data_IF_164501716369
#
_entry.id   IF_164501716369
#
_cell.length_a   1.000
_cell.length_b   1.000
_cell.length_c   1.000
_cell.angle_alpha   90.00
_cell.angle_beta   90.00
_cell.angle_gamma   90.00
#
_symmetry.space_group_name_H-M   'P 1'
#
loop_
_entity.id
_entity.type
_entity.pdbx_description
1 polymer ?
#
# COMPACT_ATOMS: atom_id res chain seq x y z
N UNK A 1 -36.24 52.86 43.00
CA UNK A 1 -36.11 51.51 41.82
C UNK A 1 -35.04 51.49 41.18
N UNK A 2 -33.89 50.98 41.99
CA UNK A 2 -32.51 51.06 41.21
C UNK A 2 -32.45 49.98 40.52
N UNK A 3 -31.68 50.07 39.33
CA UNK A 3 -32.17 48.40 38.40
C UNK A 3 -30.42 48.36 38.43
N UNK A 4 -29.94 47.00 38.67
CA UNK A 4 -28.72 46.30 38.83
C UNK A 4 -28.39 45.65 37.56
N UNK A 5 -27.32 45.76 36.63
CA UNK A 5 -27.19 45.40 35.32
C UNK A 5 -25.97 44.45 35.56
N UNK A 6 -26.52 43.09 35.50
CA UNK A 6 -25.53 41.94 35.81
C UNK A 6 -24.90 41.64 34.33
N UNK A 7 -23.28 41.90 33.99
CA UNK A 7 -22.72 41.22 32.83
C UNK A 7 -22.08 40.58 33.34
N UNK A 8 -22.37 39.75 32.37
CA UNK A 8 -22.27 38.19 32.05
C UNK A 8 -21.40 38.11 31.02
N UNK A 9 -19.52 38.13 31.80
CA UNK A 9 -18.69 38.02 30.81
C UNK A 9 -18.48 36.34 30.70
N UNK A 10 -18.64 36.32 29.17
CA UNK A 10 -18.43 35.23 28.62
C UNK A 10 -16.71 35.09 28.49
N UNK A 11 -16.25 34.58 28.95
CA UNK A 11 -14.71 33.91 28.35
C UNK A 11 -14.79 32.90 27.35
N UNK A 12 -14.45 33.27 25.81
CA UNK A 12 -13.91 32.52 25.04
C UNK A 12 -12.47 31.92 25.03
N UNK A 13 -12.40 30.87 25.48
CA UNK A 13 -11.36 29.98 25.50
C UNK A 13 -11.28 29.24 23.94
N UNK A 14 -10.11 30.47 23.58
CA UNK A 14 -9.62 29.99 21.99
C UNK A 14 -8.46 28.82 22.10
N UNK A 15 -9.41 27.60 21.97
CA UNK A 15 -7.99 26.54 21.94
C UNK A 15 -7.07 26.71 20.88
N UNK A 16 -5.78 27.11 21.25
CA UNK A 16 -5.05 27.07 20.07
C UNK A 16 -4.67 25.89 19.52
N UNK A 17 -4.75 25.26 18.30
CA UNK A 17 -4.27 23.98 18.17
C UNK A 17 -2.85 24.34 17.67
N UNK A 18 -1.77 23.51 18.67
CA UNK A 18 -0.93 23.25 18.13
C UNK A 18 -0.44 22.84 17.04
N UNK A 19 -0.39 23.61 15.88
CA UNK A 19 0.58 22.45 14.74
C UNK A 19 1.64 21.71 14.89
N UNK A 20 1.38 20.64 15.33
CA UNK A 20 2.88 19.62 15.43
C UNK A 20 3.32 20.12 14.29
N UNK A 21 4.67 20.07 14.42
CA UNK A 21 6.06 20.40 13.84
C UNK A 21 5.49 18.55 13.04
N UNK A 22 6.11 18.74 11.75
CA UNK A 22 6.25 17.29 10.86
C UNK A 22 6.82 16.50 11.80
N UNK A 23 6.97 15.33 11.74
CA UNK A 23 8.35 14.63 12.72
C UNK A 23 9.15 14.19 11.45
N UNK A 24 10.49 14.24 12.22
CA UNK A 24 11.57 14.25 10.87
C UNK A 24 11.20 12.46 10.24
N UNK A 25 11.46 12.66 9.35
CA UNK A 25 11.55 11.17 8.45
C UNK A 25 12.97 10.44 9.17
N UNK A 26 12.48 9.00 10.01
CA UNK A 26 13.60 8.43 10.09
C UNK A 26 14.51 7.96 9.07
N UNK A 27 15.78 7.93 9.63
CA UNK A 27 17.00 7.07 8.39
C UNK A 27 16.35 5.82 8.08
N UNK A 28 16.09 5.54 6.63
CA UNK A 28 15.48 4.37 6.29
C UNK A 28 16.62 3.71 6.09
N UNK A 29 17.40 3.71 5.87
CA UNK A 29 19.01 3.00 5.53
C UNK A 29 19.57 2.08 6.87
N UNK A 30 19.42 2.82 8.37
CA UNK A 30 19.24 2.28 9.59
C UNK A 30 17.82 1.31 10.16
N UNK A 31 17.15 1.87 9.98
CA UNK A 31 15.69 1.41 10.37
C UNK A 31 15.71 -0.24 9.35
N UNK A 32 15.63 -0.03 8.46
CA UNK A 32 15.24 -1.03 7.66
C UNK A 32 16.38 -2.40 7.01
N UNK A 33 16.35 -3.69 7.53
CA UNK A 33 17.51 -4.21 7.20
C UNK A 33 17.67 -4.36 5.41
N UNK A 34 18.76 -4.58 5.02
CA UNK A 34 19.22 -4.71 3.70
C UNK A 34 19.49 -6.01 3.55
N UNK A 35 18.24 -6.70 2.81
CA UNK A 35 18.19 -8.40 2.34
C UNK A 35 18.13 -8.18 1.02
N UNK A 36 17.98 -9.71 0.73
CA UNK A 36 18.21 -9.90 -0.90
C UNK A 36 17.76 -11.33 -1.32
N UNK A 37 16.38 -11.59 -1.32
CA UNK A 37 15.38 -13.23 -1.32
C UNK A 37 16.67 -14.21 -2.88
N UNK A 38 16.46 -15.39 -2.83
CA UNK A 38 16.83 -16.02 -3.67
C UNK A 38 16.05 -17.32 -3.69
N UNK A 39 15.43 -17.51 -4.65
CA UNK A 39 14.88 -18.76 -4.93
C UNK A 39 15.22 -19.31 -6.88
N UNK A 40 16.08 -20.31 -6.83
CA UNK A 40 16.12 -20.84 -8.01
C UNK A 40 17.41 -19.56 -8.44
N UNK A 41 17.00 -19.51 -9.67
CA UNK A 41 17.51 -18.34 -10.66
C UNK A 41 17.09 -16.81 -10.22
N UNK A 42 16.22 -16.54 -9.57
CA UNK A 42 15.63 -15.19 -9.47
C UNK A 42 16.06 -14.71 -8.11
N UNK A 43 16.15 -13.57 -8.24
CA UNK A 43 17.29 -12.85 -6.93
C UNK A 43 16.42 -10.99 -6.49
N UNK A 44 15.82 -11.46 -6.01
CA UNK A 44 15.42 -9.41 -5.01
C UNK A 44 15.86 -9.01 -4.12
N UNK A 45 16.56 -7.76 -4.34
CA UNK A 45 16.71 -6.86 -3.26
C UNK A 45 15.25 -6.43 -2.47
N UNK A 46 15.53 -6.34 -1.61
CA UNK A 46 13.94 -5.91 -0.41
C UNK A 46 14.71 -4.96 0.76
N UNK A 47 14.18 -4.35 1.31
CA UNK A 47 14.35 -3.53 2.65
C UNK A 47 13.45 -4.02 3.55
N UNK A 48 13.58 -4.39 4.61
CA UNK A 48 12.71 -5.93 5.74
C UNK A 48 12.99 -3.97 7.28
N UNK A 49 11.69 -3.59 7.47
CA UNK A 49 10.97 -2.92 8.71
C UNK A 49 11.19 -4.29 9.72
N UNK A 50 11.20 -4.63 11.09
CA UNK A 50 10.31 -4.94 12.04
C UNK A 50 9.62 -4.33 12.94
N UNK A 51 8.72 -4.63 13.69
CA UNK A 51 7.72 -3.91 14.42
C UNK A 51 8.51 -3.58 15.25
N UNK A 52 8.81 -2.49 16.12
CA UNK A 52 9.11 -1.81 17.65
C UNK A 52 8.34 -2.63 18.50
N UNK A 53 9.58 -2.91 19.22
CA UNK A 53 9.93 -4.42 20.20
C UNK A 53 9.46 -5.68 19.80
N UNK A 54 9.66 -6.13 18.18
CA UNK A 54 9.82 -7.21 18.04
C UNK A 54 11.00 -8.35 18.83
N UNK A 55 10.42 -9.43 19.18
CA UNK A 55 11.27 -10.47 19.99
C UNK A 55 10.64 -11.74 19.11
N UNK A 56 11.76 -12.09 18.64
CA UNK A 56 12.29 -13.68 17.61
C UNK A 56 11.83 -14.68 18.56
N UNK A 57 11.71 -14.55 19.79
CA UNK A 57 11.01 -16.14 20.62
C UNK A 57 10.02 -15.71 21.40
N UNK A 58 9.47 -14.77 21.64
CA UNK A 58 8.08 -13.77 21.65
C UNK A 58 6.80 -14.76 20.78
N UNK A 59 5.91 -14.77 21.90
CA UNK A 59 4.31 -15.34 21.40
C UNK A 59 3.72 -14.25 20.32
N UNK A 60 4.45 -12.87 19.98
CA UNK A 60 3.19 -11.74 19.33
C UNK A 60 3.45 -12.29 17.55
N UNK A 61 2.04 -11.99 17.12
CA UNK A 61 1.97 -12.22 15.40
C UNK A 61 1.89 -10.90 15.24
N UNK A 62 2.73 -10.64 14.34
CA UNK A 62 2.40 -9.28 13.78
C UNK A 62 2.13 -9.02 12.10
N UNK A 63 1.42 -8.09 11.62
CA UNK A 63 0.83 -8.00 10.39
C UNK A 63 2.10 -7.60 9.19
N UNK A 64 1.91 -7.75 8.14
CA UNK A 64 2.57 -8.14 7.25
C UNK A 64 1.99 -7.03 6.09
N UNK A 65 3.18 -5.73 5.64
CA UNK A 65 3.08 -5.27 4.49
C UNK A 65 3.78 -5.26 3.38
N UNK A 66 3.13 -5.55 2.59
CA UNK A 66 4.21 -5.62 0.69
C UNK A 66 3.79 -4.72 0.34
N UNK A 67 5.03 -3.24 0.18
CA UNK A 67 5.03 -2.07 -0.88
C UNK A 67 5.93 -2.08 -1.74
N UNK A 68 5.21 -2.28 -2.99
CA UNK A 68 5.79 -2.27 -4.10
C UNK A 68 5.72 -0.87 -4.84
N UNK A 69 6.98 -0.21 -4.95
CA UNK A 69 6.96 0.74 -5.52
C UNK A 69 6.78 1.26 -6.88
N UNK A 70 6.97 2.51 -7.51
CA UNK A 70 6.19 3.28 -8.67
C UNK A 70 8.18 3.20 -9.74
N UNK A 71 7.87 3.05 -11.37
CA UNK A 71 8.94 2.55 -12.11
C UNK A 71 10.51 3.27 -12.04
N UNK A 72 10.25 4.51 -11.20
CA UNK A 72 11.76 5.14 -10.64
C UNK A 72 12.60 4.46 -9.35
N UNK A 73 11.78 3.83 -9.08
CA UNK A 73 12.34 2.54 -7.37
C UNK A 73 12.97 1.37 -8.45
N UNK A 74 12.86 1.27 -9.75
CA UNK A 74 13.48 -0.14 -10.35
C UNK A 74 15.25 0.14 -9.81
N UNK A 75 16.13 -0.90 -9.41
CA UNK A 75 17.18 -0.71 -9.69
C UNK A 75 18.10 -1.90 -9.29
N UNK A 76 18.99 -1.85 -9.07
CA UNK A 76 20.00 -2.76 -7.56
C UNK A 76 20.50 -2.78 -6.68
N UNK A 77 20.53 -1.17 -6.54
CA UNK A 77 21.13 -0.92 -5.29
C UNK A 77 20.31 -0.96 -3.93
N UNK A 78 19.36 -1.59 -3.88
CA UNK A 78 18.51 -1.39 -2.61
C UNK A 78 18.45 -0.48 -1.79
N UNK A 79 17.77 0.66 -2.64
CA UNK A 79 17.93 2.12 -1.95
C UNK A 79 17.20 3.17 -2.80
N UNK A 80 16.80 2.57 -4.18
CA UNK A 80 15.91 3.80 -4.79
C UNK A 80 14.20 3.30 -4.84
N UNK A 81 14.00 2.33 -4.12
CA UNK A 81 12.57 1.77 -3.46
C UNK A 81 12.22 2.55 -2.77
N UNK A 82 12.90 2.91 -1.77
CA UNK A 82 13.00 3.65 -0.66
C UNK A 82 12.23 5.39 -0.28
N UNK A 83 10.89 5.35 -1.18
CA UNK A 83 10.36 6.77 -1.29
C UNK A 83 9.50 6.75 -1.43
N UNK A 84 8.54 7.56 -1.78
CA UNK A 84 7.08 8.02 -2.47
C UNK A 84 5.81 7.25 -1.84
N UNK A 85 5.63 7.66 -0.23
CA UNK A 85 4.88 6.50 0.69
C UNK A 85 5.45 5.70 1.77
N UNK A 86 6.85 5.12 1.25
CA UNK A 86 7.12 4.06 2.41
C UNK A 86 7.76 5.15 3.60
N UNK A 87 8.16 6.38 3.71
CA UNK A 87 8.36 7.09 4.68
C UNK A 87 7.05 7.05 5.60
N UNK A 88 6.07 6.78 5.01
CA UNK A 88 4.82 6.87 5.88
C UNK A 88 4.51 6.00 7.15
N UNK A 89 5.03 4.68 6.34
CA UNK A 89 5.17 3.56 7.34
C UNK A 89 6.25 3.48 8.43
N UNK A 90 7.46 4.55 7.99
CA UNK A 90 8.73 4.18 9.03
C UNK A 90 8.63 5.32 10.44
N UNK A 91 7.30 6.38 10.00
CA UNK A 91 6.91 7.13 11.30
C UNK A 91 6.80 6.76 12.09
N UNK A 92 7.65 7.21 13.34
CA UNK A 92 7.14 6.55 14.73
C UNK A 92 6.11 6.71 15.36
N UNK A 93 5.08 7.37 14.80
CA UNK A 93 3.69 7.34 15.55
C UNK A 93 2.73 6.29 14.56
N UNK A 94 3.19 5.79 13.12
CA UNK A 94 2.46 4.64 12.42
C UNK A 94 3.02 3.62 13.17
N UNK A 95 4.76 3.67 13.33
CA UNK A 95 5.19 2.06 13.89
C UNK A 95 4.45 1.66 15.18
N UNK A 96 4.23 2.95 16.25
CA UNK A 96 3.81 2.01 17.30
C UNK A 96 2.22 2.59 17.61
N UNK A 97 1.60 2.93 16.66
CA UNK A 97 0.01 2.93 16.33
C UNK A 97 0.13 1.16 15.71
N UNK A 98 0.90 0.81 14.64
CA UNK A 98 0.85 -0.33 13.64
C UNK A 98 1.95 -1.18 13.57
N UNK A 99 2.74 -1.47 14.63
CA UNK A 99 3.82 -2.33 14.79
C UNK A 99 3.23 -3.95 13.49
N UNK A 100 4.18 -3.41 12.39
CA UNK A 100 3.97 -4.36 11.56
C UNK A 100 5.39 -4.58 10.89
N UNK A 101 5.82 -6.22 10.66
CA UNK A 101 6.74 -6.22 9.59
C UNK A 101 6.40 -5.00 7.82
N UNK A 102 7.19 -4.65 7.68
CA UNK A 102 7.24 -4.00 6.12
C UNK A 102 8.46 -4.60 5.06
N UNK A 103 7.73 -5.25 4.27
CA UNK A 103 8.74 -5.52 2.99
C UNK A 103 8.82 -4.74 1.79
N UNK A 104 9.81 -4.02 1.82
CA UNK A 104 10.10 -2.84 0.17
C UNK A 104 10.70 -3.84 -0.96
N UNK A 105 10.14 -4.83 -1.99
CA UNK A 105 11.11 -5.51 -2.67
C UNK A 105 11.84 -3.76 -3.63
N UNK A 106 12.70 -4.42 -4.42
CA UNK A 106 12.85 -3.84 -5.44
C UNK A 106 12.62 -4.51 -6.73
N UNK A 107 12.10 -3.96 -7.70
CA UNK A 107 12.18 -4.54 -9.03
C UNK A 107 13.61 -4.21 -9.82
N UNK A 108 13.83 -5.37 -10.36
CA UNK A 108 15.02 -4.95 -11.39
C UNK A 108 14.99 -4.30 -12.39
N UNK A 109 15.87 -3.28 -12.81
CA UNK A 109 15.77 -1.86 -13.67
C UNK A 109 14.82 -2.43 -15.24
N UNK A 110 14.89 -3.50 -15.65
CA UNK A 110 14.75 -4.02 -16.95
C UNK A 110 13.56 -4.83 -17.07
N UNK A 111 12.59 -4.79 -15.50
CA UNK A 111 11.69 -5.58 -15.25
C UNK A 111 10.44 -5.31 -14.60
N UNK A 112 8.92 -5.35 -14.77
CA UNK A 112 8.04 -5.00 -14.73
C UNK A 112 7.45 -6.10 -13.23
N UNK A 113 6.37 -5.23 -12.39
CA UNK A 113 5.91 -6.18 -11.20
C UNK A 113 4.70 -6.86 -12.22
N UNK A 114 4.36 -6.10 -13.13
CA UNK A 114 3.09 -6.80 -13.66
C UNK A 114 3.31 -7.16 -15.38
N UNK A 115 2.40 -8.17 -16.12
CA UNK A 115 2.61 -8.34 -17.75
C UNK A 115 1.48 -6.83 -18.07
N UNK A 116 1.93 -6.42 -18.95
CA UNK A 116 1.14 -5.67 -20.16
C UNK A 116 1.60 -5.90 -21.27
N UNK A 117 0.70 -6.29 -22.18
CA UNK A 117 0.89 -6.28 -23.69
C UNK A 117 1.59 -4.99 -24.09
N UNK A 118 2.53 -4.98 -25.15
CA UNK A 118 2.95 -4.05 -25.35
C UNK A 118 2.30 -2.52 -25.87
N UNK A 119 1.26 -2.98 -26.28
CA UNK A 119 -0.06 -2.43 -27.34
C UNK A 119 -1.38 -1.66 -26.40
N UNK A 120 -1.54 -2.42 -25.16
CA UNK A 120 -2.79 -1.80 -24.22
C UNK A 120 -3.05 -0.17 -24.03
N UNK A 121 -2.85 0.65 -25.87
CA UNK A 121 -3.64 1.93 -24.93
C UNK A 121 -5.03 1.95 -25.01
N UNK A 122 -6.07 0.60 -24.89
CA UNK A 122 -7.41 0.43 -24.89
C UNK A 122 -8.13 0.08 -23.45
N UNK A 123 -7.75 0.10 -22.55
CA UNK A 123 -8.10 -0.01 -21.17
C UNK A 123 -8.21 -1.89 -20.39
N UNK A 124 -7.88 -2.92 -21.49
CA UNK A 124 -8.12 -3.66 -21.11
C UNK A 124 -6.62 -4.62 -20.92
N UNK A 125 -6.32 -4.27 -19.78
CA UNK A 125 -4.97 -5.49 -19.56
C UNK A 125 -5.83 -6.96 -19.16
N UNK A 126 -5.70 -7.83 -20.20
CA UNK A 126 -6.15 -8.94 -19.67
C UNK A 126 -4.69 -9.76 -18.89
N UNK A 127 -5.38 -10.20 -17.85
CA UNK A 127 -4.17 -10.81 -17.04
C UNK A 127 -3.32 -12.28 -17.49
N UNK A 128 -2.21 -12.24 -18.04
CA UNK A 128 -1.77 -13.23 -18.65
C UNK A 128 -1.48 -14.29 -17.49
N UNK A 129 -1.41 -15.69 -18.17
CA UNK A 129 -1.63 -16.64 -17.62
C UNK A 129 -0.65 -17.17 -16.14
N UNK A 130 1.00 -16.53 -16.56
CA UNK A 130 2.31 -16.52 -15.72
C UNK A 130 1.98 -15.29 -15.19
N UNK A 131 2.63 -15.08 -14.15
CA UNK A 131 3.13 -13.36 -13.95
C UNK A 131 4.64 -13.36 -14.19
N UNK A 132 5.05 -12.24 -14.29
CA UNK A 132 6.26 -11.90 -14.25
C UNK A 132 6.81 -12.43 -13.33
N UNK A 133 8.73 -12.39 -13.76
CA UNK A 133 9.10 -13.30 -12.96
C UNK A 133 9.38 -12.01 -11.11
N UNK A 134 9.69 -11.18 -11.08
CA UNK A 134 9.51 -10.13 -10.38
C UNK A 134 8.35 -10.95 -9.11
N UNK A 135 7.11 -10.45 -9.84
CA UNK A 135 5.40 -11.47 -9.67
C UNK A 135 5.74 -12.41 -8.78
N UNK A 136 6.44 -13.26 -9.66
CA UNK A 136 6.03 -14.60 -8.78
C UNK A 136 7.03 -14.39 -7.69
N UNK A 137 8.57 -14.06 -7.71
CA UNK A 137 9.36 -13.54 -6.73
C UNK A 137 8.78 -13.30 -5.33
N UNK A 138 7.83 -11.89 -5.52
CA UNK A 138 7.17 -11.27 -4.24
C UNK A 138 6.63 -12.33 -4.24
N UNK A 139 5.83 -13.55 -4.67
CA UNK A 139 4.70 -14.10 -3.50
C UNK A 139 5.87 -15.37 -2.76
N UNK A 140 6.68 -15.86 -3.30
CA UNK A 140 8.01 -16.91 -2.72
C UNK A 140 8.44 -16.11 -1.33
N UNK A 141 9.04 -14.41 -1.96
CA UNK A 141 9.15 -13.80 -0.47
C UNK A 141 8.42 -13.90 0.65
N UNK A 142 7.15 -13.72 0.19
CA UNK A 142 5.54 -13.59 1.53
C UNK A 142 5.77 -14.90 1.99
N UNK A 143 6.23 -15.68 1.29
CA UNK A 143 5.73 -17.53 1.91
C UNK A 143 7.05 -17.80 2.48
N UNK A 144 8.10 -16.91 2.32
CA UNK A 144 9.77 -16.98 3.26
C UNK A 144 9.52 -16.24 4.58
N UNK A 145 9.02 -14.93 4.39
CA UNK A 145 8.94 -14.44 5.28
C UNK A 145 8.00 -15.33 6.46
N UNK A 146 6.43 -15.52 5.71
CA UNK A 146 5.74 -16.14 6.61
C UNK A 146 6.37 -17.11 7.63
N UNK A 147 7.19 -18.09 7.28
CA UNK A 147 8.25 -19.06 7.82
C UNK A 147 9.29 -18.58 8.95
N UNK A 148 9.59 -17.72 8.16
CA UNK A 148 11.18 -16.70 8.95
C UNK A 148 10.73 -16.24 10.07
N UNK A 149 9.47 -15.32 10.08
CA UNK A 149 8.78 -14.43 11.05
C UNK A 149 7.47 -14.81 11.86
N UNK A 150 7.70 -14.33 12.59
CA UNK A 150 6.14 -14.62 13.41
C UNK A 150 5.11 -13.44 12.60
N UNK A 151 4.59 -13.80 11.50
CA UNK A 151 3.84 -13.32 10.99
C UNK A 151 2.22 -13.61 10.96
N UNK A 152 1.32 -12.80 11.49
CA UNK A 152 0.22 -13.48 11.35
C UNK A 152 -0.56 -13.24 9.59
N UNK A 153 -0.28 -14.21 9.26
CA UNK A 153 -0.60 -14.97 7.96
C UNK A 153 -2.59 -14.39 7.49
N UNK A 154 -3.32 -14.34 8.77
CA UNK A 154 -4.39 -13.46 8.54
C UNK A 154 -4.79 -11.83 8.23
N UNK A 155 -3.01 -11.50 8.09
CA UNK A 155 -3.19 -9.88 8.54
C UNK A 155 -1.87 -9.55 7.23
N UNK A 156 -2.19 -10.23 5.79
CA UNK A 156 -0.72 -9.99 4.92
C UNK A 156 -1.81 -8.43 4.10
N UNK A 157 -1.04 -7.94 3.91
CA UNK A 157 -1.50 -6.42 2.95
C UNK A 157 -0.74 -6.73 1.74
N UNK A 158 -1.23 -5.60 0.28
CA UNK A 158 -0.55 -5.31 -0.23
C UNK A 158 -0.54 -4.15 -0.78
N UNK A 159 0.18 -3.20 -1.06
CA UNK A 159 0.10 -1.62 -1.53
C UNK A 159 1.06 -1.38 -2.37
N UNK A 160 0.94 -0.71 -3.55
CA UNK A 160 1.96 0.14 -4.15
C UNK A 160 1.06 1.15 -5.05
N UNK A 161 2.27 2.17 -5.91
CA UNK A 161 1.82 2.83 -6.86
C UNK A 161 2.35 2.92 -8.40
N UNK A 162 1.29 3.41 -9.17
CA UNK A 162 1.73 3.43 -9.94
C UNK A 162 1.92 1.84 -10.95
N UNK A 163 3.52 1.57 -10.96
CA UNK A 163 4.12 0.37 -11.60
C UNK A 163 3.62 -0.75 -10.44
N UNK A 164 3.95 -0.28 -9.19
CA UNK A 164 3.45 -0.50 -8.19
C UNK A 164 1.83 -0.97 -8.23
N UNK A 165 1.14 0.00 -8.52
CA UNK A 165 -0.54 -0.11 -7.99
C UNK A 165 -0.82 -1.29 -9.11
N UNK A 166 -0.20 -1.12 -10.07
CA UNK A 166 -0.75 -2.26 -11.69
C UNK A 166 -0.03 -3.98 -11.19
N UNK A 167 0.86 -3.79 -10.47
CA UNK A 167 1.15 -5.12 -9.59
C UNK A 167 0.54 -5.38 -8.30
N UNK A 168 0.45 -4.70 -7.73
CA UNK A 168 -0.82 -4.65 -6.35
C UNK A 168 -1.80 -5.52 -6.99
N UNK A 169 -2.42 -4.89 -8.30
CA UNK A 169 -4.08 -5.50 -8.87
C UNK A 169 -3.40 -6.71 -9.82
N UNK A 170 -2.12 -6.85 -10.09
CA UNK A 170 -1.93 -8.31 -10.49
C UNK A 170 -1.88 -9.28 -9.73
N UNK A 171 -1.05 -9.01 -8.53
CA UNK A 171 -0.55 -9.99 -7.35
C UNK A 171 -2.27 -10.46 -6.72
N UNK A 172 -3.22 -9.45 -6.28
CA UNK A 172 -3.94 -9.62 -5.73
C UNK A 172 -4.90 -11.00 -6.76
N UNK A 173 -5.02 -10.08 -8.14
CA UNK A 173 -5.95 -10.89 -8.75
C UNK A 173 -5.45 -12.25 -8.78
N UNK A 174 -4.09 -12.74 -8.89
CA UNK A 174 -3.65 -13.91 -8.67
C UNK A 174 -4.15 -14.66 -7.70
N UNK A 175 -3.65 -14.41 -6.58
CA UNK A 175 -3.84 -14.85 -5.03
C UNK A 175 -4.06 -13.77 -4.41
N UNK A 176 -5.32 -14.44 -4.31
CA UNK A 176 -6.66 -13.42 -3.50
C UNK A 176 -6.51 -13.62 -2.27
N UNK A 177 -6.82 -14.68 -1.97
CA UNK A 177 -6.49 -15.42 -0.89
C UNK A 177 -5.69 -15.32 0.16
N UNK A 178 -4.30 -15.19 -0.05
CA UNK A 178 -2.89 -14.86 0.66
C UNK A 178 -3.25 -13.53 1.22
N UNK A 179 -4.17 -12.09 0.81
CA UNK A 179 -4.05 -10.74 1.21
C UNK A 179 -5.59 -10.19 2.15
N UNK A 180 -5.12 -10.06 3.16
CA UNK A 180 -6.32 -9.44 4.23
C UNK A 180 -7.04 -8.15 3.45
N UNK A 181 -5.91 -7.48 2.86
CA UNK A 181 -6.40 -6.29 1.84
C UNK A 181 -5.56 -5.66 1.29
N UNK A 182 -5.81 -5.00 0.29
CA UNK A 182 -4.96 -4.03 -0.95
C UNK A 182 -5.54 -2.87 -1.21
N UNK A 183 -4.31 -1.77 -1.31
CA UNK A 183 -4.34 -0.76 -1.47
C UNK A 183 -3.65 0.03 -2.97
N UNK A 184 -4.11 -0.40 -4.04
CA UNK A 184 -3.83 -0.04 -5.48
C UNK A 184 -3.67 1.58 -5.43
N UNK A 185 -2.52 2.29 -6.03
CA UNK A 185 -2.78 3.69 -6.03
C UNK A 185 -2.14 4.14 -7.57
N UNK A 186 -2.66 5.05 -8.26
CA UNK A 186 -2.23 5.41 -9.61
C UNK A 186 -2.24 3.81 -10.47
N UNK A 187 -3.12 2.99 -10.21
CA UNK A 187 -2.54 1.77 -11.04
C UNK A 187 -4.02 1.20 -11.94
N UNK A 188 -4.01 0.05 -12.74
CA UNK A 188 -5.05 -0.44 -13.16
C UNK A 188 -4.79 -2.02 -13.08
N UNK A 189 -6.01 -2.89 -13.25
CA UNK A 189 -5.92 -4.26 -13.70
C UNK A 189 -7.10 -4.80 -14.47
N UNK A 190 -7.01 -6.24 -14.85
CA UNK A 190 -7.98 -6.93 -15.47
C UNK A 190 -9.13 -7.01 -14.65
N UNK A 191 -10.17 -6.31 -15.31
CA UNK A 191 -11.54 -6.08 -14.18
C UNK A 191 -12.23 -7.94 -14.90
N UNK A 192 -11.61 -8.82 -15.83
CA UNK A 192 -12.11 -9.90 -15.88
C UNK A 192 -12.22 -10.91 -14.48
N UNK A 193 -11.02 -10.42 -13.70
CA UNK A 193 -10.31 -10.85 -12.36
C UNK A 193 -11.66 -10.81 -11.46
N UNK A 194 -12.54 -9.32 -11.60
CA UNK A 194 -13.39 -9.41 -10.41
C UNK A 194 -14.08 -9.89 -9.55
N UNK A 195 -14.92 -11.23 -10.24
CA UNK A 195 -15.46 -12.33 -9.61
C UNK A 195 -14.34 -12.91 -8.07
N UNK A 196 -13.02 -12.69 -8.47
CA UNK A 196 -11.89 -13.34 -7.49
C UNK A 196 -11.79 -12.27 -6.42
N UNK A 197 -12.23 -11.02 -6.91
CA UNK A 197 -11.63 -9.68 -5.77
C UNK A 197 -12.69 -9.37 -5.02
N UNK A 198 -13.78 -9.95 -5.07
CA UNK A 198 -15.62 -9.44 -4.74
C UNK A 198 -15.17 -9.65 -3.33
N UNK A 199 -14.53 -11.07 -2.83
CA UNK A 199 -14.48 -10.57 -1.07
C UNK A 199 -13.49 -9.66 -0.49
N UNK A 200 -12.57 -9.12 -1.50
CA UNK A 200 -11.48 -8.74 -0.82
C UNK A 200 -11.03 -7.40 -0.72
N UNK A 201 -11.30 -6.73 0.69
CA UNK A 201 -11.09 -5.57 0.92
C UNK A 201 -10.14 -4.46 0.39
N UNK A 202 -10.81 -3.91 -0.72
CA UNK A 202 -9.88 -2.97 -1.98
C UNK A 202 -10.28 -1.51 -1.73
N UNK A 203 -9.35 -0.65 -1.10
CA UNK A 203 -9.29 0.55 -1.24
C UNK A 203 -8.35 1.31 -2.33
N UNK A 204 -9.12 1.29 -3.63
CA UNK A 204 -8.35 1.90 -4.70
C UNK A 204 -7.82 3.34 -5.17
N UNK A 205 -7.23 4.34 -5.39
CA UNK A 205 -6.66 5.71 -4.83
C UNK A 205 -6.54 6.13 -6.43
N UNK A 206 -6.91 7.18 -6.85
CA UNK A 206 -6.39 7.51 -8.02
C UNK A 206 -6.35 9.40 -8.35
N UNK A 207 -5.67 10.41 -9.16
CA UNK A 207 -6.17 11.20 -9.40
C UNK A 207 -6.48 11.86 -10.51
N UNK A 208 -7.78 12.20 -10.83
CA UNK A 208 -8.42 12.15 -11.82
C UNK A 208 -8.21 13.10 -12.86
N UNK A 209 -6.51 14.15 -12.89
CA UNK A 209 -6.16 14.71 -13.74
C UNK A 209 -4.71 13.96 -14.30
N UNK A 210 -4.52 12.88 -13.56
CA UNK A 210 -3.48 12.04 -13.99
C UNK A 210 -3.10 11.81 -15.82
N UNK A 211 -2.17 12.39 -15.97
CA UNK A 211 -1.80 12.68 -17.64
C UNK A 211 -1.35 11.19 -18.17
N UNK A 212 -0.38 10.21 -16.89
CA UNK A 212 0.22 9.15 -17.08
C UNK A 212 -0.40 8.13 -17.43
N UNK A 213 -1.23 7.61 -15.93
CA UNK A 213 -2.09 6.87 -16.20
C UNK A 213 -3.85 6.99 -16.04
N UNK A 214 -4.18 6.74 -17.49
CA UNK A 214 -5.53 7.20 -17.36
C UNK A 214 -6.60 6.49 -15.99
N UNK A 215 -7.87 7.58 -15.36
CA UNK A 215 -8.09 7.24 -14.41
C UNK A 215 -9.84 6.34 -14.48
N UNK A 216 -9.95 5.61 -15.83
CA UNK A 216 -10.53 5.05 -16.39
C UNK A 216 -10.03 3.50 -15.80
N UNK A 217 -8.68 3.25 -15.56
CA UNK A 217 -8.04 2.20 -15.12
C UNK A 217 -8.55 1.58 -13.67
N UNK A 218 -8.60 2.58 -12.94
CA UNK A 218 -9.00 1.92 -11.60
C UNK A 218 -10.84 1.81 -11.56
N UNK A 219 -10.98 2.93 -12.28
CA UNK A 219 -12.76 3.01 -12.13
C UNK A 219 -13.53 1.95 -12.88
N UNK A 220 -12.90 1.24 -14.22
CA UNK A 220 -13.22 -0.01 -14.51
C UNK A 220 -12.99 -1.13 -14.12
N UNK A 221 -11.87 -1.47 -12.81
CA UNK A 221 -11.60 -2.34 -11.61
C UNK A 221 -12.58 -2.36 -10.57
N UNK A 222 -13.09 -0.89 -10.15
CA UNK A 222 -13.90 -0.85 -9.13
C UNK A 222 -15.66 -1.25 -9.52
N UNK A 223 -15.77 -1.22 -10.79
CA UNK A 223 -17.55 -1.10 -11.26
C UNK A 223 -17.24 -2.95 -12.12
N UNK A 224 -16.08 -3.54 -12.32
CA UNK A 224 -16.17 -4.89 -12.18
C UNK A 224 -16.22 -5.58 -11.19
N UNK A 225 -15.76 -4.69 -10.32
CA UNK A 225 -15.81 -6.13 -8.83
C UNK A 225 -17.03 -5.12 -7.97
N UNK A 226 -17.57 -4.64 -7.71
CA UNK A 226 -19.28 -3.84 -7.63
C UNK A 226 -19.96 -4.67 -8.45
N UNK A 227 -20.13 -4.91 -9.68
CA UNK A 227 -21.24 -5.67 -10.90
C UNK A 227 -20.79 -7.29 -9.97
N UNK A 228 -19.72 -7.86 -9.51
CA UNK A 228 -19.34 -9.09 -9.03
C UNK A 228 -19.79 -9.35 -7.67
N UNK A 229 -20.60 -8.17 -7.21
CA UNK A 229 -20.96 -8.10 -5.93
C UNK A 229 -20.30 -7.86 -4.48
N UNK A 230 -18.93 -7.35 -5.03
CA UNK A 230 -17.90 -7.00 -4.00
C UNK A 230 -18.46 -5.27 -3.63
N UNK A 231 -17.66 -5.00 -2.30
CA UNK A 231 -17.32 -3.83 -1.84
C UNK A 231 -15.96 -3.09 -1.83
N UNK A 232 -15.46 -2.67 -3.15
CA UNK A 232 -14.41 -1.95 -3.46
C UNK A 232 -14.34 -0.26 -2.70
N UNK A 233 -13.75 0.44 -2.04
CA UNK A 233 -13.46 1.65 -2.07
C UNK A 233 -12.85 2.18 -2.97
N UNK A 234 -13.61 3.27 -3.19
CA UNK A 234 -12.79 4.08 -4.54
C UNK A 234 -12.28 5.52 -3.88
N UNK A 235 -11.14 6.21 -3.94
CA UNK A 235 -11.01 7.41 -3.71
C UNK A 235 -10.09 8.29 -4.73
N UNK A 236 -11.12 8.96 -5.73
CA UNK A 236 -10.72 9.83 -7.09
C UNK A 236 -10.52 11.15 -6.05
N UNK A 237 -9.26 12.02 -6.03
CA UNK A 237 -9.00 12.73 -5.66
C UNK A 237 -9.10 14.13 -7.08
N UNK A 238 -10.15 15.37 -6.60
CA UNK A 238 -10.28 16.04 -7.81
C UNK A 238 -9.08 17.08 -8.27
N UNK A 239 -8.62 17.34 -9.34
CA UNK A 239 -7.70 17.91 -9.75
C UNK A 239 -6.29 17.64 -9.51
N UNK A 240 -6.07 16.37 -8.67
CA UNK A 240 -4.63 15.74 -8.72
C UNK A 240 -4.42 15.09 -9.55
N UNK A 241 -2.85 15.55 -10.30
CA UNK A 241 -2.36 15.01 -10.75
C UNK A 241 -1.90 13.38 -10.49
N UNK A 242 -0.74 12.89 -11.22
CA UNK A 242 0.16 11.92 -10.75
C UNK A 242 0.14 11.49 -9.77
N UNK A 243 0.81 11.99 -8.91
CA UNK A 243 1.23 12.58 -7.48
C UNK A 243 -0.40 12.02 -6.63
N UNK A 244 -1.18 11.33 -7.07
CA UNK A 244 -1.80 10.32 -6.09
C UNK A 244 -1.80 9.45 -4.87
N UNK A 245 -0.53 9.42 -4.56
CA UNK A 245 0.63 8.48 -3.74
C UNK A 245 0.35 9.19 -1.93
N UNK A 246 0.88 10.35 -2.39
CA UNK A 246 1.34 11.71 -1.40
C UNK A 246 -0.15 11.73 -0.44
N UNK A 247 -1.05 12.05 -1.25
CA UNK A 247 -2.07 12.36 -0.22
C UNK A 247 -2.54 11.18 0.16
N UNK A 248 -2.70 9.99 -0.28
CA UNK A 248 -3.34 8.73 0.29
C UNK A 248 -2.63 7.96 0.91
N UNK A 249 -0.75 8.43 1.39
CA UNK A 249 -0.23 7.58 2.20
C UNK A 249 -0.44 8.43 3.88
N UNK A 250 -0.31 9.48 3.09
CA UNK A 250 -0.12 10.65 4.16
C UNK A 250 -1.45 10.62 5.20
N UNK A 251 -2.55 10.30 4.78
CA UNK A 251 -3.51 10.18 5.49
C UNK A 251 -3.94 8.86 6.60
N UNK A 252 -3.88 9.49 7.98
CA UNK A 252 -3.62 8.39 8.98
C UNK A 252 -4.86 7.45 8.49
N UNK A 253 -5.96 8.09 7.99
CA UNK A 253 -7.84 6.74 8.15
C UNK A 253 -7.32 5.65 7.03
N UNK A 254 -6.01 6.02 6.13
CA UNK A 254 -6.30 4.86 5.40
C UNK A 254 -4.98 3.70 5.18
N UNK A 255 -4.25 3.85 6.38
CA UNK A 255 -3.49 3.15 7.25
C UNK A 255 -3.82 2.65 8.27
N UNK A 256 -5.01 3.44 9.37
CA UNK A 256 -5.84 2.36 9.79
C UNK A 256 -7.05 2.02 9.16
N UNK A 257 -7.67 1.88 8.12
CA UNK A 257 -8.43 1.18 7.52
C UNK A 257 -7.67 -0.35 7.32
N UNK A 258 -6.16 -0.37 6.83
CA UNK A 258 -5.66 -1.23 6.24
C UNK A 258 -5.43 -2.34 7.31
N UNK A 259 -5.04 -1.39 8.77
CA UNK A 259 -4.84 -2.57 9.80
C UNK A 259 -5.47 -2.80 10.50
N UNK A 260 -6.71 -2.61 9.77
CA UNK A 260 -8.47 -3.11 10.62
C UNK A 260 -8.83 -4.57 10.07
N UNK A 261 -8.21 -4.61 8.11
CA UNK A 261 -8.62 -5.88 7.41
C UNK A 261 -8.14 -7.03 8.54
N UNK A 262 -8.73 -7.76 8.34
CA UNK A 262 -8.34 -9.35 8.60
C UNK A 262 -9.07 -10.41 7.85
N UNK A 263 -8.43 -11.34 7.36
CA UNK A 263 -9.01 -12.47 6.93
C UNK A 263 -9.80 -13.37 7.24
N UNK A 264 -11.22 -13.64 6.89
CA UNK A 264 -12.16 -14.50 7.46
C UNK A 264 -13.34 -13.65 8.72
N UNK A 265 -13.08 -12.25 8.66
CA UNK A 265 -13.96 -11.38 9.34
C UNK A 265 -15.25 -11.66 8.33
#
# INVERSE_FOLDING_TARGET
MKLVVVAVGGLLLCSLAHAQKPEPTPDMDQLLDKLTFTKDKASLPYRLLKPDGYDKDGKDRYPLVVFLHGSVGRGTDNKKQLRSGVEEFVKDATRKKHPCFLAVPQCPPDKLWFNVGPNDTKGNLPLPKSPTEPAATILDLIEALCNEYPIDKGRIYLTGLSMGGYGTWDLISRRPELFAAAIPVCGGGDPAQAEKLAKLPIWAFHGDADPLVPVERPRDMIAAIKKAGGEPKYTEYKGVGYDAWTPTYRDSKVLDWLFEQKKGK
#
